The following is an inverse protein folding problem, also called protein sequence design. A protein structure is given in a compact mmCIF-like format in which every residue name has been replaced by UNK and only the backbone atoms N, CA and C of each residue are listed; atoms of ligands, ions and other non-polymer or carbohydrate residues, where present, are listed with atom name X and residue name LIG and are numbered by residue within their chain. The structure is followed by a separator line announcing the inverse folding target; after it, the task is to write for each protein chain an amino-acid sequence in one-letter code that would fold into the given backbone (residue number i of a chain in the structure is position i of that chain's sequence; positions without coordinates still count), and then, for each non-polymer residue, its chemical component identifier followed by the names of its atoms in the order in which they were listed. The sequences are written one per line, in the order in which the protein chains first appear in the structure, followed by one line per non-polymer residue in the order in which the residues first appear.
data_IF_568432192843
#
_entry.id   IF_568432192843
#
_cell.length_a   1.000
_cell.length_b   1.000
_cell.length_c   1.000
_cell.angle_alpha   90.00
_cell.angle_beta   90.00
_cell.angle_gamma   90.00
#
_symmetry.space_group_name_H-M   'P 1'
#
loop_
_entity.id
_entity.type
_entity.pdbx_description
1 polymer ?
#
# COMPACT_ATOMS: atom_id res chain seq x y z
N UNK A 1 -10.31 -7.89 20.28
CA UNK A 1 -11.13 -8.62 18.83
C UNK A 1 -12.49 -7.39 18.44
N UNK A 2 -11.73 -6.87 17.08
CA UNK A 2 -12.21 -6.20 16.05
C UNK A 2 -13.80 -7.42 15.73
N UNK A 3 -15.24 -7.16 16.27
CA UNK A 3 -15.96 -7.64 15.36
C UNK A 3 -16.08 -6.62 13.93
N UNK A 4 -15.58 -7.02 12.82
CA UNK A 4 -15.61 -6.93 11.62
C UNK A 4 -17.29 -6.51 11.38
N UNK A 5 -17.14 -5.22 11.58
CA UNK A 5 -18.44 -4.42 11.24
C UNK A 5 -18.89 -5.15 9.77
N UNK A 6 -19.82 -6.40 9.98
CA UNK A 6 -20.27 -6.63 8.75
C UNK A 6 -20.85 -6.04 7.29
N UNK A 7 -20.37 -4.84 7.28
CA UNK A 7 -20.72 -3.65 6.27
C UNK A 7 -19.82 -3.21 5.75
N UNK A 8 -17.92 -3.27 6.06
CA UNK A 8 -16.72 -2.59 5.82
C UNK A 8 -17.08 -3.29 4.03
N UNK A 9 -16.72 -1.77 3.21
CA UNK A 9 -16.39 -2.19 1.46
C UNK A 9 -14.59 -2.13 1.77
N UNK A 10 -14.88 -3.41 0.78
CA UNK A 10 -12.96 -3.27 0.84
C UNK A 10 -12.48 -2.72 -0.91
N UNK A 11 -11.80 -2.03 -0.40
CA UNK A 11 -11.41 -1.00 -1.52
C UNK A 11 -9.75 -2.07 -2.38
N UNK A 12 -10.06 -2.38 -3.74
CA UNK A 12 -8.87 -2.34 -4.59
C UNK A 12 -7.72 -1.50 -4.40
N UNK A 13 -6.71 -2.26 -4.87
CA UNK A 13 -5.38 -1.41 -4.82
C UNK A 13 -5.76 -0.30 -6.41
N UNK A 14 -6.36 -0.76 -7.45
CA UNK A 14 -6.38 -0.11 -8.72
C UNK A 14 -7.28 1.08 -8.50
N UNK A 15 -8.25 1.57 -7.34
CA UNK A 15 -8.87 2.46 -7.32
C UNK A 15 -7.58 3.58 -6.49
N UNK A 16 -7.37 2.71 -5.08
CA UNK A 16 -6.06 3.59 -4.96
C UNK A 16 -4.91 4.12 -5.76
N UNK A 17 -4.32 3.34 -6.64
CA UNK A 17 -3.48 3.39 -7.39
C UNK A 17 -4.07 4.72 -8.47
N UNK A 18 -5.44 4.98 -8.92
CA UNK A 18 -5.85 6.31 -9.65
C UNK A 18 -5.40 7.21 -8.61
N UNK A 19 -5.86 7.06 -7.87
CA UNK A 19 -5.97 8.41 -6.83
C UNK A 19 -4.41 8.46 -6.17
N UNK A 20 -3.93 7.87 -5.76
CA UNK A 20 -2.37 7.97 -5.65
C UNK A 20 -1.71 8.68 -6.48
N UNK A 21 -1.89 8.19 -8.02
CA UNK A 21 -0.97 8.78 -8.60
C UNK A 21 -1.53 10.16 -9.62
N UNK A 22 -2.90 10.41 -9.41
CA UNK A 22 -3.54 11.25 -10.37
C UNK A 22 -3.71 11.01 -12.02
N UNK A 23 -4.09 9.89 -12.62
CA UNK A 23 -4.19 9.54 -13.74
C UNK A 23 -5.94 9.72 -14.52
N UNK A 24 -5.89 9.57 -15.72
CA UNK A 24 -6.98 9.80 -16.22
C UNK A 24 -8.42 9.19 -15.86
N UNK A 25 -8.50 8.62 -14.68
CA UNK A 25 -9.29 7.96 -14.01
C UNK A 25 -9.71 8.93 -12.57
N UNK A 26 -8.59 9.54 -12.33
CA UNK A 26 -9.01 9.93 -11.18
C UNK A 26 -10.33 10.74 -10.30
N UNK A 27 -10.98 11.51 -11.37
CA UNK A 27 -12.09 11.66 -11.31
C UNK A 27 -13.55 10.43 -11.38
N UNK A 28 -13.28 9.02 -11.79
CA UNK A 28 -14.16 8.25 -11.49
C UNK A 28 -13.76 8.08 -10.14
N UNK A 29 -12.62 7.82 -9.93
CA UNK A 29 -11.72 7.29 -8.52
C UNK A 29 -12.51 8.06 -7.35
N UNK A 30 -12.16 8.99 -7.33
CA UNK A 30 -12.77 9.73 -6.51
C UNK A 30 -14.22 10.25 -6.15
N UNK A 31 -14.85 9.84 -7.62
CA UNK A 31 -16.62 9.37 -7.48
C UNK A 31 -16.85 8.32 -6.49
N UNK A 32 -16.23 7.21 -6.96
CA UNK A 32 -16.42 6.02 -6.49
C UNK A 32 -16.15 6.02 -5.11
N UNK A 33 -15.06 6.50 -4.13
CA UNK A 33 -14.69 6.51 -2.87
C UNK A 33 -15.21 7.00 -1.99
N UNK A 34 -15.85 8.58 -2.96
CA UNK A 34 -16.84 9.42 -2.44
C UNK A 34 -18.63 8.70 -1.98
N UNK A 35 -18.83 7.62 -2.79
CA UNK A 35 -19.99 6.49 -2.06
C UNK A 35 -19.97 5.49 -1.44
N UNK A 36 -18.87 5.45 -0.94
CA UNK A 36 -18.37 4.19 0.19
C UNK A 36 -18.50 4.61 1.44
N UNK A 37 -19.60 3.56 2.10
CA UNK A 37 -19.10 3.37 3.52
C UNK A 37 -18.81 2.44 4.40
N UNK A 38 -18.18 3.04 5.16
CA UNK A 38 -17.16 2.71 5.45
C UNK A 38 -16.05 1.46 5.34
N UNK A 39 -14.80 2.41 4.65
CA UNK A 39 -14.24 2.01 3.48
C UNK A 39 -13.03 1.04 4.01
N UNK A 40 -12.65 0.15 3.47
CA UNK A 40 -11.59 -0.95 4.45
C UNK A 40 -10.17 -1.25 3.19
N UNK A 41 -9.27 -1.84 3.69
CA UNK A 41 -8.27 -1.62 2.60
C UNK A 41 -7.87 -3.17 3.82
N UNK A 42 -6.97 -4.48 2.59
CA UNK A 42 -6.27 -4.85 3.69
C UNK A 42 -4.89 -4.94 3.41
N UNK A 43 -4.24 -5.58 4.33
CA UNK A 43 -3.14 -5.64 4.06
C UNK A 43 -2.10 -5.89 3.13
N UNK A 44 -2.79 -6.85 2.32
CA UNK A 44 -2.54 -7.45 1.01
C UNK A 44 -2.29 -6.00 -0.15
N UNK A 45 -3.70 -5.40 0.24
CA UNK A 45 -3.98 -4.61 -0.92
C UNK A 45 -2.74 -3.26 -0.64
N UNK A 46 -2.34 -2.92 0.87
CA UNK A 46 -1.62 -2.15 1.04
C UNK A 46 -0.01 -2.34 0.55
N UNK A 47 0.64 -4.06 0.68
CA UNK A 47 1.49 -4.28 -0.12
C UNK A 47 1.73 -4.02 -1.35
N UNK A 48 0.43 -4.19 -2.15
CA UNK A 48 0.49 -3.86 -3.54
C UNK A 48 0.35 -2.47 -3.84
N UNK A 49 -0.27 -1.41 -3.54
CA UNK A 49 -0.02 -0.11 -3.51
C UNK A 49 1.43 0.21 -3.35
N UNK A 50 2.14 -0.12 -2.12
CA UNK A 50 3.47 -0.20 -1.71
C UNK A 50 4.53 -0.06 -2.97
N UNK A 51 4.31 -1.79 -3.69
CA UNK A 51 5.60 -2.11 -4.28
C UNK A 51 4.93 -1.52 -5.66
N UNK A 52 3.55 -1.23 -6.33
CA UNK A 52 3.30 -0.19 -7.34
C UNK A 52 3.99 0.96 -7.76
N UNK A 53 3.99 1.95 -6.31
CA UNK A 53 4.04 3.22 -5.54
C UNK A 53 6.28 3.05 -5.55
N UNK A 54 6.80 1.69 -5.11
CA UNK A 54 8.12 2.06 -4.96
C UNK A 54 8.49 1.65 -6.72
N UNK A 55 7.85 0.56 -7.28
CA UNK A 55 8.69 0.05 -8.99
C UNK A 55 8.48 1.18 -9.68
N UNK A 56 7.45 2.62 -9.72
CA UNK A 56 7.09 3.14 -10.44
C UNK A 56 8.09 4.86 -10.18
N UNK A 57 8.66 4.67 -9.16
CA UNK A 57 9.58 5.35 -8.21
C UNK A 57 11.06 5.09 -8.62
N UNK A 58 11.39 4.05 -8.62
CA UNK A 58 12.78 3.23 -9.14
C UNK A 58 12.87 2.77 -10.53
N UNK A 59 11.60 3.30 -11.33
CA UNK A 59 11.98 2.96 -12.79
C UNK A 59 12.58 4.89 -13.11
N UNK A 60 11.97 5.43 -12.31
CA UNK A 60 12.44 6.83 -12.77
C UNK A 60 14.09 7.43 -12.67
N UNK A 61 14.41 6.30 -11.56
CA UNK A 61 16.00 6.27 -11.41
C UNK A 61 16.87 5.29 -12.40
N UNK A 62 16.05 5.17 -13.40
CA UNK A 62 16.29 3.42 -14.38
C UNK A 62 17.04 2.28 -13.83
N UNK A 63 15.94 2.00 -12.74
CA UNK A 63 15.56 0.51 -12.50
C UNK A 63 14.44 -0.23 -13.36
N UNK A 64 15.03 -0.90 -13.98
CA UNK A 64 14.22 -1.59 -15.11
C UNK A 64 13.58 -2.98 -15.36
N UNK A 65 13.81 -3.70 -14.09
CA UNK A 65 13.23 -4.89 -13.73
C UNK A 65 13.58 -5.44 -12.67
N UNK A 66 12.87 -6.15 -11.94
CA UNK A 66 12.63 -6.86 -10.63
C UNK A 66 13.82 -7.32 -10.00
N UNK A 67 15.00 -8.15 -10.78
CA UNK A 67 16.30 -8.37 -10.02
C UNK A 67 16.83 -6.64 -9.65
N UNK A 68 17.07 -5.85 -10.87
CA UNK A 68 17.75 -4.86 -10.14
C UNK A 68 17.25 -4.21 -9.08
N UNK A 69 15.27 -3.91 -8.73
CA UNK A 69 14.94 -3.48 -7.81
C UNK A 69 15.42 -4.20 -6.78
N UNK A 70 15.26 -5.38 -6.54
CA UNK A 70 16.22 -5.89 -5.65
C UNK A 70 17.29 -5.91 -5.12
N UNK A 71 18.36 -5.80 -6.18
CA UNK A 71 19.83 -4.88 -5.54
C UNK A 71 19.52 -3.19 -5.12
N UNK A 72 18.88 -2.62 -5.98
CA UNK A 72 18.96 -1.64 -5.18
C UNK A 72 18.26 -1.06 -4.26
N UNK A 73 17.08 -2.12 -3.82
CA UNK A 73 16.63 -2.16 -2.23
C UNK A 73 17.46 -2.09 -1.31
N UNK A 74 19.10 -3.10 -1.43
CA UNK A 74 19.56 -3.20 -0.58
C UNK A 74 21.13 -2.05 -0.23
N UNK A 75 20.45 -1.06 -1.22
CA UNK A 75 21.39 0.63 -1.17
C UNK A 75 20.70 1.41 -0.29
N UNK A 76 21.43 2.11 0.67
CA UNK A 76 20.59 3.41 1.39
C UNK A 76 19.46 4.21 1.12
N UNK A 77 20.02 4.53 -0.58
CA UNK A 77 18.85 5.16 -1.91
C UNK A 77 17.56 4.22 -1.86
N UNK A 78 17.64 2.83 -1.98
CA UNK A 78 16.73 1.57 -2.51
C UNK A 78 16.03 1.75 -0.71
N UNK A 79 16.71 1.77 0.12
CA UNK A 79 15.90 1.34 1.03
C UNK A 79 14.85 2.58 1.41
N UNK A 80 15.35 3.92 1.33
CA UNK A 80 14.89 5.69 1.49
C UNK A 80 13.90 5.32 0.59
N UNK A 81 14.03 4.86 -0.56
CA UNK A 81 12.84 5.13 -1.54
C UNK A 81 11.84 3.96 -0.76
N UNK A 82 11.65 3.15 -0.36
CA UNK A 82 10.61 1.80 0.21
C UNK A 82 10.12 2.81 1.18
N UNK A 83 11.11 3.58 2.20
CA UNK A 83 10.46 3.92 3.35
C UNK A 83 9.18 5.45 2.96
N UNK A 84 9.83 5.79 1.70
CA UNK A 84 9.19 7.11 1.10
C UNK A 84 7.86 6.18 0.96
N UNK A 85 8.18 5.13 -0.02
CA UNK A 85 7.15 4.77 -0.35
C UNK A 85 5.82 4.36 0.35
N UNK A 86 5.98 3.55 1.31
CA UNK A 86 5.17 3.41 2.37
C UNK A 86 4.57 4.62 3.01
N UNK A 87 5.06 5.15 3.63
CA UNK A 87 4.83 6.60 3.71
C UNK A 87 4.13 7.23 2.77
N UNK A 88 4.02 7.25 1.60
CA UNK A 88 2.76 7.94 1.11
C UNK A 88 1.69 7.12 0.50
N UNK A 89 1.58 5.78 0.88
CA UNK A 89 0.09 5.09 1.19
C UNK A 89 0.05 4.75 2.21
N UNK A 90 0.52 4.79 3.68
CA UNK A 90 0.21 4.75 4.60
C UNK A 90 -0.98 6.03 4.69
N UNK A 91 -0.19 7.26 4.51
CA UNK A 91 -0.39 8.65 4.69
C UNK A 91 -1.89 8.59 3.85
N UNK A 92 -1.78 8.42 2.64
CA UNK A 92 -2.89 7.75 2.01
C UNK A 92 -4.60 7.37 2.43
N UNK A 93 -3.98 6.32 2.57
CA UNK A 93 -5.04 5.39 3.77
C UNK A 93 -5.52 6.06 4.99
N UNK A 94 -4.56 7.08 5.34
CA UNK A 94 -5.01 7.56 6.99
C UNK A 94 -5.77 8.82 6.52
N UNK A 95 -5.93 9.20 4.86
CA UNK A 95 -6.30 10.61 5.07
C UNK A 95 -7.95 10.15 4.47
N UNK A 96 -8.36 8.77 3.87
CA UNK A 96 -9.43 8.73 3.82
C UNK A 96 -10.16 7.73 4.98
N UNK A 97 -9.45 7.96 6.30
CA UNK A 97 -10.29 7.12 6.78
C UNK A 97 -10.57 5.67 6.99
N UNK A 98 -9.79 4.92 6.09
CA UNK A 98 -10.23 3.73 5.63
C UNK A 98 -9.41 2.71 6.92
N UNK A 99 -10.62 1.73 7.09
CA UNK A 99 -9.87 0.84 8.34
C UNK A 99 -9.28 -0.28 7.87
N UNK A 100 -8.21 -0.58 8.29
CA UNK A 100 -6.97 -1.59 7.84
C UNK A 100 -7.71 -2.91 8.58
N UNK A 101 -7.81 -3.73 7.53
CA UNK A 101 -8.34 -5.33 7.66
C UNK A 101 -6.91 -6.21 7.79
N UNK A 102 -6.85 -6.91 9.49
CA UNK A 102 -5.50 -7.82 8.72
C UNK A 102 -6.03 -8.86 8.20
N UNK A 103 -5.35 -9.07 6.82
CA UNK A 103 -5.30 -11.15 6.21
C UNK A 103 -5.13 -12.05 7.16
N UNK A 104 -5.84 -12.60 7.26
CA UNK A 104 -5.82 -14.29 7.80
C UNK A 104 -4.58 -14.56 7.44
N UNK A 105 -3.46 -15.48 8.08
CA UNK A 105 -1.93 -15.76 7.38
C UNK A 105 -2.35 -17.18 6.62
N UNK A 106 -3.25 -16.93 5.55
CA UNK A 106 -3.74 -17.73 4.86
C UNK A 106 -3.04 -17.30 3.11
N UNK A 107 -1.60 -17.29 2.81
CA UNK A 107 -0.84 -16.92 1.63
C UNK A 107 -0.91 -15.64 1.02
N UNK A 108 0.48 -14.62 0.91
CA UNK A 108 1.60 -15.70 0.52
C UNK A 108 2.69 -14.93 0.92
N UNK A 109 3.91 -15.89 0.92
CA UNK A 109 4.78 -15.57 1.17
C UNK A 109 6.22 -14.05 0.73
N UNK A 110 5.87 -13.25 0.77
CA UNK A 110 7.04 -12.04 0.20
C UNK A 110 7.80 -11.86 1.14
N UNK A 111 7.94 -11.41 2.38
CA UNK A 111 8.96 -11.26 3.28
C UNK A 111 9.21 -11.93 4.47
N UNK A 112 9.77 -13.14 4.06
CA UNK A 112 10.38 -13.87 5.42
C UNK A 112 12.17 -13.32 5.10
N UNK A 113 12.48 -12.30 4.64
CA UNK A 113 13.73 -11.55 4.16
C UNK A 113 13.87 -10.65 5.51
N UNK A 114 13.41 -9.68 5.23
CA UNK A 114 13.76 -8.79 6.65
C UNK A 114 13.05 -8.68 7.87
N UNK A 115 13.52 -8.23 8.65
CA UNK A 115 13.48 -8.69 10.10
C UNK A 115 12.49 -6.98 10.12
N UNK A 116 10.96 -6.89 9.96
CA UNK A 116 10.46 -5.40 10.52
C UNK A 116 9.48 -5.82 11.97
N UNK A 117 10.23 -5.96 12.86
CA UNK A 117 9.64 -5.80 14.08
C UNK A 117 9.24 -4.42 14.34
N UNK A 118 7.56 -4.07 13.90
CA UNK A 118 6.63 -3.04 14.70
C UNK A 118 6.36 -3.13 15.85
N UNK A 119 6.97 -3.27 17.26
CA UNK A 119 6.08 -3.04 18.39
C UNK A 119 6.00 -1.57 18.90
N UNK A 120 4.73 -0.82 18.03
CA UNK A 120 4.27 0.17 19.19
C UNK A 120 2.83 -0.13 19.21
N UNK A 121 2.87 -0.13 20.59
CA UNK A 121 1.76 -0.27 21.32
C UNK A 121 1.71 1.68 21.58
N UNK A 122 0.46 2.01 21.01
CA UNK A 122 -0.16 3.47 21.32
C UNK A 122 -0.90 3.46 22.59
N UNK A 123 -0.69 4.03 23.66
CA UNK A 123 -0.94 4.59 24.44
C UNK A 123 -2.61 5.09 24.88
#
# INVERSE_FOLDING_TARGET
MSTLRSTATLVDSSLLLNLIFETELTERALKLISLLEYPAVSETVIDECVYVTLRRNASKLGVKNIHELKRFLKTEQGRALLQKSTEKVLSFIASYQMEVVKDPDIFLTLPKALPFRAGMQCS
#
